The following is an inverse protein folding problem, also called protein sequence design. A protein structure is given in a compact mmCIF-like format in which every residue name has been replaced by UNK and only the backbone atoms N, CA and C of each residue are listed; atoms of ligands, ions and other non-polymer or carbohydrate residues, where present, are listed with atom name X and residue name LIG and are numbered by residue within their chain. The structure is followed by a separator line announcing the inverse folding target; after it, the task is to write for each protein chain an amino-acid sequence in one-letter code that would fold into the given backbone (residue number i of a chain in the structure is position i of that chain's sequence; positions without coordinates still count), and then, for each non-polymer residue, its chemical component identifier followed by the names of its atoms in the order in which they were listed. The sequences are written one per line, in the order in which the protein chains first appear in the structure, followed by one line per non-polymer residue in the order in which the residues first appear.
data_IF_545028472344
#
_entry.id   IF_545028472344
#
_cell.length_a   1.000
_cell.length_b   1.000
_cell.length_c   1.000
_cell.angle_alpha   90.00
_cell.angle_beta   90.00
_cell.angle_gamma   90.00
#
_symmetry.space_group_name_H-M   'P 1'
#
loop_
_entity.id
_entity.type
_entity.pdbx_description
1 polymer ?
#
# COMPACT_ATOMS: atom_id res chain seq x y z
N UNK A 1 21.11 13.16 -18.61
CA UNK A 1 21.12 11.69 -17.78
C UNK A 1 20.97 10.41 -18.46
N UNK A 2 21.28 9.48 -18.15
CA UNK A 2 20.83 8.40 -18.44
C UNK A 2 19.62 7.85 -18.16
N UNK A 3 18.60 7.34 -19.01
CA UNK A 3 17.21 6.73 -18.62
C UNK A 3 16.82 5.73 -17.27
N UNK A 4 16.38 5.99 -16.76
CA UNK A 4 16.48 4.75 -15.66
C UNK A 4 15.75 3.84 -16.03
N UNK A 5 16.51 2.61 -15.63
CA UNK A 5 16.03 1.15 -16.15
C UNK A 5 14.48 0.98 -15.83
N UNK A 6 13.66 0.15 -16.53
CA UNK A 6 12.60 -0.22 -16.28
C UNK A 6 12.04 -0.74 -15.20
N UNK A 7 11.49 -1.07 -14.11
CA UNK A 7 11.60 -1.86 -12.99
C UNK A 7 11.13 -3.22 -13.27
N UNK A 8 11.45 -4.10 -12.93
CA UNK A 8 11.29 -5.58 -13.31
C UNK A 8 10.58 -6.38 -11.87
N UNK A 9 10.88 -6.16 -10.92
CA UNK A 9 10.13 -6.22 -9.39
C UNK A 9 9.35 -4.95 -8.76
N UNK A 10 8.53 -5.55 -8.01
CA UNK A 10 8.44 -4.72 -7.06
C UNK A 10 7.85 -5.56 -5.45
N UNK A 11 7.73 -5.26 -4.73
CA UNK A 11 7.30 -5.27 -3.36
C UNK A 11 5.96 -4.57 -2.76
N UNK A 12 5.03 -5.83 -2.66
CA UNK A 12 3.74 -5.69 -2.50
C UNK A 12 3.17 -6.53 -1.14
N UNK A 13 2.20 -6.28 -0.42
CA UNK A 13 0.78 -6.59 0.61
C UNK A 13 0.02 -7.21 -0.25
N UNK A 14 -0.17 -8.25 -0.61
CA UNK A 14 -1.04 -9.08 -1.15
C UNK A 14 -2.73 -8.95 -0.71
N UNK A 15 -3.76 -8.00 -1.10
CA UNK A 15 -4.97 -7.92 -0.34
C UNK A 15 -5.80 -9.47 -0.77
N UNK A 16 -6.05 -9.59 0.31
CA UNK A 16 -7.40 -11.22 -0.01
C UNK A 16 -8.37 -11.15 1.20
N UNK A 17 -9.61 -11.86 1.28
CA UNK A 17 -10.32 -12.19 2.01
C UNK A 17 -12.36 -11.77 1.15
N UNK A 18 -12.86 -12.74 2.61
CA UNK A 18 -14.51 -12.88 2.04
C UNK A 18 -15.07 -11.42 1.39
N UNK A 19 -14.67 -10.60 2.20
CA UNK A 19 -15.26 -9.31 2.05
C UNK A 19 -15.29 -8.32 0.90
N UNK A 20 -13.69 -8.23 0.53
CA UNK A 20 -12.65 -8.05 -0.44
C UNK A 20 -13.48 -9.17 -2.09
N UNK A 21 -13.81 -10.26 -1.75
CA UNK A 21 -13.84 -11.14 -2.78
C UNK A 21 -15.07 -10.57 -3.18
N UNK A 22 -16.32 -10.21 -1.81
CA UNK A 22 -17.29 -9.95 -2.45
C UNK A 22 -17.69 -8.27 -2.74
N UNK A 23 -17.48 -7.58 -2.38
CA UNK A 23 -17.10 -5.95 -2.57
C UNK A 23 -16.52 -6.24 -4.40
N UNK A 24 -15.42 -6.60 -4.48
CA UNK A 24 -14.98 -6.28 -5.77
C UNK A 24 -16.07 -7.44 -6.97
N UNK A 25 -16.60 -8.39 -6.66
CA UNK A 25 -17.57 -8.87 -7.66
C UNK A 25 -18.83 -8.39 -7.91
N UNK A 26 -18.94 -7.40 -6.85
CA UNK A 26 -20.30 -6.19 -7.06
C UNK A 26 -19.77 -5.25 -7.48
N UNK A 27 -18.56 -4.46 -7.63
CA UNK A 27 -18.04 -3.56 -8.49
C UNK A 27 -17.50 -3.58 -9.76
N UNK A 28 -17.10 -5.38 -10.23
CA UNK A 28 -16.80 -5.79 -11.51
C UNK A 28 -18.47 -5.71 -12.18
N UNK A 29 -19.44 -6.77 -11.68
CA UNK A 29 -20.78 -6.58 -12.31
C UNK A 29 -21.58 -5.03 -12.78
N UNK A 30 -21.51 -3.79 -11.99
CA UNK A 30 -21.74 -2.78 -11.85
C UNK A 30 -20.83 -2.10 -13.28
N UNK A 31 -19.58 -1.83 -12.95
CA UNK A 31 -18.69 -1.03 -14.39
C UNK A 31 -18.55 -2.11 -15.47
N UNK A 32 -18.98 -2.54 -15.39
CA UNK A 32 -18.77 -3.95 -16.57
C UNK A 32 -19.85 -4.09 -17.59
N UNK A 33 -21.19 -3.65 -16.66
CA UNK A 33 -22.35 -3.83 -17.18
C UNK A 33 -22.50 -2.52 -18.37
N UNK A 34 -23.06 -2.82 -19.74
CA UNK A 34 -23.14 -1.97 -20.73
C UNK A 34 -23.69 -1.03 -20.65
N UNK A 35 -24.97 -0.91 -19.71
CA UNK A 35 -25.85 0.45 -19.15
C UNK A 35 -25.12 0.93 -18.29
N UNK A 36 -24.03 0.26 -17.35
CA UNK A 36 -23.45 2.09 -16.87
C UNK A 36 -21.88 2.12 -17.31
N UNK A 37 -20.74 2.12 -16.75
CA UNK A 37 -19.79 2.56 -17.41
C UNK A 37 -19.37 1.63 -18.58
N UNK A 38 -19.27 0.73 -18.75
CA UNK A 38 -19.44 -0.45 -19.64
C UNK A 38 -17.58 -0.26 -20.02
N UNK A 39 -16.99 -0.58 -18.85
CA UNK A 39 -15.70 -0.65 -18.74
C UNK A 39 -14.95 -2.36 -19.43
N UNK A 40 -14.48 -2.38 -20.21
CA UNK A 40 -14.08 -4.10 -20.93
C UNK A 40 -13.65 -4.74 -19.28
N UNK A 41 -13.83 -5.69 -19.53
CA UNK A 41 -14.11 -6.89 -17.90
C UNK A 41 -12.67 -6.85 -18.35
N UNK A 42 -11.67 -7.30 -18.57
CA UNK A 42 -10.15 -7.36 -18.39
C UNK A 42 -9.48 -6.72 -17.94
N UNK A 43 -10.24 -4.96 -17.55
CA UNK A 43 -9.55 -3.70 -16.94
C UNK A 43 -9.95 -4.29 -15.51
N UNK A 44 -10.99 -5.02 -14.85
CA UNK A 44 -10.94 -4.99 -13.94
C UNK A 44 -9.77 -6.00 -12.83
N UNK A 45 -8.95 -5.94 -12.36
CA UNK A 45 -7.92 -7.13 -12.07
C UNK A 45 -8.65 -7.73 -10.84
N UNK A 46 -8.52 -9.49 -11.23
CA UNK A 46 -9.01 -10.45 -10.12
C UNK A 46 -8.19 -10.38 -8.89
N UNK A 47 -9.19 -11.43 -8.42
CA UNK A 47 -8.47 -10.57 -6.80
C UNK A 47 -7.41 -11.17 -6.30
N UNK A 48 -6.95 -12.90 -6.91
CA UNK A 48 -5.66 -13.29 -6.96
C UNK A 48 -4.58 -12.47 -7.28
N UNK A 49 -4.50 -11.34 -7.99
CA UNK A 49 -3.46 -9.92 -8.43
C UNK A 49 -3.81 -8.76 -7.63
N UNK A 50 -4.75 -8.59 -6.85
CA UNK A 50 -5.26 -7.08 -6.15
C UNK A 50 -3.76 -7.47 -5.10
N UNK A 51 -2.69 -6.26 -4.88
CA UNK A 51 -1.62 -5.82 -4.18
C UNK A 51 -1.77 -4.14 -4.11
N UNK A 52 -1.27 -3.91 -2.83
CA UNK A 52 -0.83 -2.57 -2.42
C UNK A 52 0.55 -2.72 -2.89
N UNK A 53 0.84 -2.04 -3.84
CA UNK A 53 2.39 -1.81 -3.94
C UNK A 53 3.38 -1.08 -3.36
N UNK A 54 4.32 -1.03 -2.71
CA UNK A 54 5.14 -1.05 -1.98
C UNK A 54 6.50 0.10 -2.07
N UNK A 55 7.24 -0.51 -3.26
CA UNK A 55 7.64 0.16 -4.09
C UNK A 55 8.21 -0.96 -5.05
N UNK A 56 8.89 -0.46 -6.16
CA UNK A 56 9.31 -0.79 -7.29
C UNK A 56 11.00 -0.81 -7.64
N UNK A 57 11.59 -1.83 -8.42
CA UNK A 57 13.18 -2.32 -8.75
C UNK A 57 13.52 -2.91 -9.39
N UNK A 58 14.88 -2.98 -9.82
CA UNK A 58 15.57 -3.34 -11.07
C UNK A 58 16.46 -4.51 -10.17
N UNK A 59 15.72 -5.59 -10.24
CA UNK A 59 16.75 -6.70 -9.86
C UNK A 59 17.43 -7.52 -11.48
N UNK A 60 18.61 -7.42 -10.97
CA UNK A 60 19.52 -8.10 -12.13
C UNK A 60 20.23 -9.45 -11.82
N UNK A 61 19.73 -10.64 -12.55
CA UNK A 61 19.47 -11.75 -12.11
C UNK A 61 19.78 -13.15 -10.95
N UNK A 62 19.75 -13.86 -10.73
CA UNK A 62 18.54 -14.63 -10.10
C UNK A 62 19.87 -14.48 -8.34
N UNK A 63 21.20 -14.09 -8.42
CA UNK A 63 21.44 -13.71 -7.00
C UNK A 63 20.85 -12.67 -6.11
N UNK A 64 20.61 -11.33 -7.02
CA UNK A 64 20.29 -9.92 -6.86
C UNK A 64 18.79 -10.29 -6.38
N UNK A 65 18.31 -10.87 -6.43
CA UNK A 65 16.39 -11.60 -6.57
C UNK A 65 16.73 -12.43 -5.04
N UNK A 66 17.86 -13.26 -5.05
CA UNK A 66 18.46 -14.03 -3.71
C UNK A 66 18.67 -12.98 -2.52
N UNK A 67 19.44 -12.32 -2.68
CA UNK A 67 19.82 -11.08 -1.46
C UNK A 67 18.29 -10.44 -1.07
N UNK A 68 17.40 -10.63 -1.96
CA UNK A 68 16.34 -9.27 -1.50
C UNK A 68 15.48 -10.24 -0.93
N UNK A 69 15.40 -11.26 -1.81
CA UNK A 69 14.42 -12.63 -0.41
C UNK A 69 14.98 -12.53 1.66
N UNK A 70 16.28 -12.66 0.83
CA UNK A 70 16.93 -12.88 2.25
C UNK A 70 16.88 -11.48 3.18
N UNK A 71 16.86 -10.98 2.42
CA UNK A 71 16.73 -9.19 3.51
C UNK A 71 15.05 -9.59 3.72
N UNK A 72 14.34 -9.68 3.01
CA UNK A 72 13.19 -9.91 3.31
C UNK A 72 12.70 -10.64 4.36
N UNK A 73 13.18 -12.09 4.38
CA UNK A 73 13.25 -13.11 5.61
C UNK A 73 13.80 -12.83 6.52
N UNK A 74 14.86 -11.86 6.94
CA UNK A 74 15.51 -11.28 7.98
C UNK A 74 14.78 -9.28 9.23
N UNK A 75 14.02 -9.57 7.91
CA UNK A 75 13.04 -8.33 8.38
C UNK A 75 12.16 -8.68 10.02
N UNK A 76 12.59 -8.30 11.07
CA UNK A 76 11.37 -8.18 12.00
C UNK A 76 10.17 -6.88 12.12
N UNK A 77 9.40 -7.74 11.46
CA UNK A 77 8.00 -6.66 10.56
C UNK A 77 7.32 -6.86 11.69
N UNK A 78 7.02 -7.17 13.23
CA UNK A 78 6.19 -6.83 14.36
C UNK A 78 6.76 -5.88 14.88
N UNK A 79 8.34 -5.56 15.01
CA UNK A 79 9.01 -4.49 16.05
C UNK A 79 9.01 -3.53 15.15
N UNK A 80 9.05 -3.15 13.69
CA UNK A 80 8.86 -2.36 12.94
C UNK A 80 7.57 -1.49 13.08
N UNK A 81 6.72 -2.54 12.88
CA UNK A 81 5.27 -2.19 12.77
C UNK A 81 4.90 -1.00 14.01
N UNK A 82 5.11 -2.15 15.65
CA UNK A 82 4.83 -1.41 16.63
C UNK A 82 5.67 -0.10 16.80
N UNK A 83 7.38 0.02 16.71
CA UNK A 83 7.77 1.18 16.42
C UNK A 83 6.80 2.31 15.37
N UNK A 84 6.47 1.76 14.48
CA UNK A 84 5.74 3.11 13.16
C UNK A 84 4.29 3.34 14.39
N UNK A 85 3.56 2.17 14.82
CA UNK A 85 2.65 2.52 15.76
C UNK A 85 2.42 3.63 16.83
N UNK A 86 3.94 3.79 17.85
CA UNK A 86 4.18 4.20 18.76
C UNK A 86 4.69 5.69 18.13
N UNK A 87 5.58 5.76 16.93
CA UNK A 87 5.63 7.08 16.29
C UNK A 87 4.33 7.97 15.79
N UNK A 88 3.68 7.37 15.37
CA UNK A 88 2.09 7.67 14.81
C UNK A 88 1.22 8.07 15.73
N UNK A 89 1.10 7.49 16.99
CA UNK A 89 0.63 7.57 18.12
C UNK A 89 1.06 9.29 18.55
N UNK A 90 2.76 9.50 18.62
CA UNK A 90 3.32 10.52 19.32
C UNK A 90 2.70 11.58 18.61
N UNK A 91 3.05 11.29 16.72
CA UNK A 91 2.67 12.70 15.95
C UNK A 91 1.40 13.06 16.81
N UNK A 92 0.60 12.18 16.36
CA UNK A 92 -0.82 12.52 16.86
C UNK A 92 -1.22 13.32 18.22
N UNK A 93 -0.56 12.97 19.00
CA UNK A 93 -0.40 13.74 20.48
C UNK A 93 -0.12 15.10 20.51
N UNK A 94 1.23 15.32 19.92
CA UNK A 94 1.82 16.84 19.49
C UNK A 94 0.82 17.54 18.76
N UNK A 95 0.11 16.82 17.88
CA UNK A 95 -0.49 18.00 17.00
C UNK A 95 -2.50 18.37 17.91
N UNK A 96 -2.69 17.75 18.89
CA UNK A 96 -3.53 18.27 19.17
C UNK A 96 -3.14 18.60 21.08
N UNK A 97 -1.91 18.89 21.29
CA UNK A 97 -1.15 20.05 22.16
C UNK A 97 -1.12 21.13 21.20
N UNK A 98 -0.60 21.37 20.32
CA UNK A 98 -0.67 22.30 19.34
C UNK A 98 -1.88 22.73 18.99
N UNK A 99 -3.08 23.07 18.66
CA UNK A 99 -4.18 23.16 18.41
C UNK A 99 -4.86 23.76 20.28
N UNK A 100 -4.55 23.08 21.22
CA UNK A 100 -4.84 23.73 22.51
C UNK A 100 -4.38 25.27 22.55
N UNK A 101 -2.90 24.98 22.72
CA UNK A 101 -1.78 26.19 22.79
C UNK A 101 -2.56 27.12 22.13
N UNK A 102 -2.87 27.13 20.60
CA UNK A 102 -3.43 27.98 19.62
C UNK A 102 -4.57 28.60 19.93
N UNK A 103 -5.64 27.86 20.44
CA UNK A 103 -7.20 28.32 20.92
C UNK A 103 -6.87 29.20 22.07
N UNK A 104 -6.10 28.47 23.05
CA UNK A 104 -5.47 29.31 23.80
C UNK A 104 -4.82 30.91 24.10
N UNK A 105 -4.25 30.61 23.32
CA UNK A 105 -3.57 32.34 22.96
C UNK A 105 -4.44 33.39 22.19
N UNK A 106 -5.57 32.98 21.75
CA UNK A 106 -6.57 33.67 20.74
C UNK A 106 -7.93 34.07 21.80
N UNK A 107 -7.85 33.91 22.83
CA UNK A 107 -8.92 34.35 24.17
C UNK A 107 -8.14 35.75 25.28
N UNK A 108 -6.64 35.50 25.26
CA UNK A 108 -6.30 36.46 26.32
C UNK A 108 -6.08 38.08 25.34
#
# INVERSE_FOLDING_TARGET
MPPRPAPTHFLCIPLSGPQLARTLSSFRADVTDPNSFNVHPQAVRPLGTMHLTLGVMTLKGDEALGRAADLLRGLRLREILDQARAAAASARATTIGQQEEEEGAARG
#
